data_IF_430703550682
#
_entry.id   IF_430703550682
#
_cell.length_a   1.000
_cell.length_b   1.000
_cell.length_c   1.000
_cell.angle_alpha   90.00
_cell.angle_beta   90.00
_cell.angle_gamma   90.00
#
_symmetry.space_group_name_H-M   'P 1'
#
loop_
_entity.id
_entity.type
_entity.pdbx_description
1 polymer ?
#
# COMPACT_ATOMS: atom_id res chain seq x y z
N UNK A 1 -7.09 -7.36 15.91
CA UNK A 1 -6.89 -6.60 17.20
C UNK A 1 -5.91 -5.47 16.78
N UNK A 2 -6.28 -4.00 16.46
CA UNK A 2 -5.43 -2.89 16.48
C UNK A 2 -4.93 -2.28 17.61
N UNK A 3 -3.29 -1.93 17.59
CA UNK A 3 -2.27 -1.78 18.92
C UNK A 3 -2.95 -0.48 19.35
N UNK A 4 -2.31 -0.35 20.39
CA UNK A 4 -2.48 0.82 20.73
C UNK A 4 -1.30 2.14 20.87
N UNK A 5 -2.81 3.17 21.49
CA UNK A 5 -2.02 4.40 20.22
C UNK A 5 -0.80 4.68 20.01
N UNK A 6 0.20 4.31 21.13
CA UNK A 6 1.86 4.80 21.21
C UNK A 6 2.51 3.96 20.45
N UNK A 7 1.92 2.95 20.16
CA UNK A 7 3.06 1.84 18.87
C UNK A 7 1.94 1.88 17.52
N UNK A 8 1.05 2.23 17.38
CA UNK A 8 -0.04 2.30 15.73
C UNK A 8 1.53 3.10 14.95
N UNK A 9 1.72 4.19 14.91
CA UNK A 9 2.76 4.86 14.32
C UNK A 9 4.32 4.06 13.82
N UNK A 10 4.99 3.39 14.60
CA UNK A 10 5.94 2.45 14.88
C UNK A 10 5.85 1.33 13.54
N UNK A 11 4.50 0.92 13.99
CA UNK A 11 3.70 -0.58 13.67
C UNK A 11 3.62 -0.66 12.55
N UNK A 12 2.90 0.62 12.04
CA UNK A 12 2.27 0.42 10.60
C UNK A 12 3.73 0.82 9.63
N UNK A 13 4.70 1.77 10.24
CA UNK A 13 5.56 2.19 9.40
C UNK A 13 6.95 0.81 9.04
N UNK A 14 6.88 -0.10 10.92
CA UNK A 14 7.92 -0.99 10.56
C UNK A 14 7.29 -2.51 9.63
N UNK A 15 5.21 -2.51 9.69
CA UNK A 15 5.01 -3.50 8.85
C UNK A 15 5.07 -2.89 7.15
N UNK A 16 4.92 -1.87 6.49
CA UNK A 16 5.25 -1.43 5.31
C UNK A 16 6.53 -1.41 5.26
N UNK A 17 7.60 -1.15 6.01
CA UNK A 17 8.72 -1.33 5.32
C UNK A 17 9.20 -3.27 5.07
N UNK A 18 8.81 -3.98 6.36
CA UNK A 18 8.74 -5.47 5.56
C UNK A 18 7.74 -5.52 4.93
N UNK A 19 7.16 -5.14 4.39
CA UNK A 19 6.21 -5.65 3.00
C UNK A 19 6.82 -5.05 1.91
N UNK A 20 7.53 -3.55 1.93
CA UNK A 20 8.24 -3.45 0.76
C UNK A 20 9.51 -4.18 0.43
N UNK A 21 10.10 -5.21 0.99
CA UNK A 21 11.38 -5.63 0.67
C UNK A 21 12.67 -5.00 0.77
N UNK A 22 13.70 -5.84 0.59
CA UNK A 22 14.97 -5.24 0.50
C UNK A 22 15.28 -4.48 -0.58
N UNK A 23 14.63 -4.48 -1.66
CA UNK A 23 15.05 -3.89 -3.19
C UNK A 23 15.39 -2.34 -2.62
N UNK A 24 16.12 -1.46 -2.99
CA UNK A 24 16.56 -0.41 -2.81
C UNK A 24 15.77 0.83 -3.83
N UNK A 25 15.39 -0.09 -4.51
CA UNK A 25 14.92 1.35 -6.19
C UNK A 25 13.60 1.26 -5.72
N UNK A 26 12.63 0.59 -5.15
CA UNK A 26 11.21 0.93 -4.35
C UNK A 26 11.36 1.37 -3.31
N UNK A 27 10.66 2.72 -2.82
CA UNK A 27 9.92 3.45 -1.94
C UNK A 27 8.68 3.46 -1.76
N UNK A 28 8.54 2.59 -0.43
CA UNK A 28 7.01 2.64 0.67
C UNK A 28 6.32 4.15 0.29
N UNK A 29 5.28 4.07 -0.04
CA UNK A 29 4.61 5.45 0.06
C UNK A 29 3.18 5.63 0.59
N UNK A 30 2.61 4.22 0.85
CA UNK A 30 1.15 3.89 1.26
C UNK A 30 1.08 2.41 1.85
N UNK A 31 0.58 2.21 3.24
CA UNK A 31 0.46 0.59 3.47
C UNK A 31 -0.76 0.64 3.30
N UNK A 32 -1.62 -0.53 2.67
CA UNK A 32 -2.66 -0.97 3.02
C UNK A 32 -3.47 -2.01 4.21
N UNK A 33 -4.60 -1.72 4.37
CA UNK A 33 -5.31 -1.98 5.86
C UNK A 33 -6.25 -2.30 5.16
N UNK A 34 -6.23 -4.14 5.40
CA UNK A 34 -7.74 -5.17 4.64
C UNK A 34 -8.49 -4.63 5.75
N UNK A 35 -9.97 -4.73 5.69
CA UNK A 35 -10.98 -4.30 6.70
C UNK A 35 -11.97 -4.52 5.97
N UNK A 36 -13.37 -5.25 6.72
CA UNK A 36 -14.98 -5.92 6.52
C UNK A 36 -15.39 -4.73 6.52
N UNK A 37 -15.10 -3.17 7.38
CA UNK A 37 -15.92 -2.12 7.22
C UNK A 37 -14.85 -0.80 7.51
N UNK A 38 -15.34 -0.13 6.17
CA UNK A 38 -14.34 1.27 6.19
C UNK A 38 -14.89 1.77 7.07
N UNK A 39 -15.64 2.53 7.73
CA UNK A 39 -16.42 3.22 8.55
C UNK A 39 -15.82 2.67 10.00
N UNK A 40 -16.19 1.44 10.16
CA UNK A 40 -15.70 0.98 11.74
C UNK A 40 -13.92 0.85 11.07
N UNK A 41 -13.17 0.15 10.82
CA UNK A 41 -11.80 0.54 10.41
C UNK A 41 -11.28 2.07 10.62
N UNK A 42 -11.82 3.29 9.60
CA UNK A 42 -11.39 4.53 9.77
C UNK A 42 -11.98 5.19 11.88
N UNK A 43 -12.68 4.63 12.29
CA UNK A 43 -13.31 5.07 13.66
C UNK A 43 -12.09 4.52 14.62
N UNK A 44 -11.72 3.05 14.58
CA UNK A 44 -10.64 2.67 14.93
C UNK A 44 -9.54 3.16 15.20
N UNK A 45 -9.00 3.57 13.69
CA UNK A 45 -7.24 4.19 13.71
C UNK A 45 -7.79 5.57 14.22
N UNK A 46 -9.07 6.34 14.05
CA UNK A 46 -9.09 7.74 14.92
C UNK A 46 -8.90 7.86 15.86
N UNK A 47 -9.52 6.63 16.94
CA UNK A 47 -9.18 6.36 18.17
C UNK A 47 -8.37 5.87 19.05
N UNK A 48 -7.29 5.24 17.68
CA UNK A 48 -5.67 4.82 17.61
C UNK A 48 -4.76 5.81 17.82
N UNK A 49 -5.54 7.03 16.94
CA UNK A 49 -4.46 8.10 17.08
C UNK A 49 -5.08 9.08 17.61
N UNK A 50 -5.43 9.10 19.04
CA UNK A 50 -6.08 9.96 19.75
C UNK A 50 -4.63 11.52 19.89
N UNK A 51 -5.81 12.85 20.01
CA UNK A 51 -4.71 13.91 19.68
C UNK A 51 -4.22 14.45 18.33
N UNK A 52 -4.64 13.55 17.06
CA UNK A 52 -3.94 13.67 16.14
C UNK A 52 -5.16 14.17 14.87
N UNK A 53 -4.59 15.43 14.47
CA UNK A 53 -5.16 15.49 13.19
C UNK A 53 -5.00 14.42 11.85
N UNK A 54 -6.41 14.42 11.36
CA UNK A 54 -6.47 13.24 10.57
C UNK A 54 -7.69 13.53 9.75
N UNK A 55 -6.91 13.48 8.25
CA UNK A 55 -8.05 13.59 7.18
C UNK A 55 -8.28 12.03 6.73
N UNK A 56 -9.44 12.01 6.10
CA UNK A 56 -10.16 10.92 5.30
C UNK A 56 -10.61 11.39 4.19
N UNK A 57 -10.00 10.48 3.04
CA UNK A 57 -10.60 10.63 1.58
C UNK A 57 -11.25 9.11 1.37
N UNK A 58 -12.80 9.25 0.49
CA UNK A 58 -12.71 7.93 -0.74
C UNK A 58 -11.76 8.29 -1.98
N UNK A 59 -11.35 6.73 -2.05
CA UNK A 59 -10.30 7.05 -3.48
C UNK A 59 -10.90 6.51 -4.76
N UNK A 60 -10.72 6.50 -5.62
CA UNK A 60 -11.16 5.20 -6.54
C UNK A 60 -10.60 4.12 -6.57
N UNK A 61 -11.63 2.89 -6.64
CA UNK A 61 -11.78 1.95 -6.18
C UNK A 61 -10.04 0.98 -6.98
N UNK A 62 -9.86 0.17 -6.02
CA UNK A 62 -8.42 -1.17 -6.62
C UNK A 62 -9.07 -2.04 -7.56
N UNK A 63 -8.82 -2.12 -8.75
CA UNK A 63 -9.33 -3.17 -9.40
C UNK A 63 -8.38 -4.28 -9.54
N UNK A 64 -7.53 -3.79 -8.85
CA UNK A 64 -6.38 -5.29 -8.93
C UNK A 64 -6.31 -6.37 -7.71
N UNK A 65 -6.76 -5.43 -6.79
CA UNK A 65 -7.32 -6.15 -5.68
C UNK A 65 -8.81 -6.74 -5.30
N UNK A 66 -9.60 -5.40 -5.67
CA UNK A 66 -11.14 -5.72 -5.67
C UNK A 66 -11.86 -4.85 -4.91
N UNK A 67 -11.29 -3.68 -4.20
CA UNK A 67 -11.32 -3.42 -3.55
C UNK A 67 -12.01 -1.89 -3.26
N UNK A 68 -13.09 -1.47 -2.60
CA UNK A 68 -13.03 0.21 -2.07
C UNK A 68 -12.24 0.63 -1.48
N UNK A 69 -11.79 1.68 -1.34
CA UNK A 69 -10.38 2.16 -0.90
C UNK A 69 -10.87 3.54 0.37
N UNK A 70 -10.18 4.11 1.02
CA UNK A 70 -10.33 5.28 1.84
C UNK A 70 -8.82 5.59 2.26
N UNK A 71 -8.66 6.81 1.78
CA UNK A 71 -7.06 7.09 2.65
C UNK A 71 -7.06 7.67 3.77
N UNK A 72 -6.68 7.31 4.34
CA UNK A 72 -6.05 8.28 6.18
C UNK A 72 -4.46 8.83 6.22
N UNK A 73 -5.36 9.94 6.33
CA UNK A 73 -3.96 11.26 6.18
C UNK A 73 -3.64 11.56 7.95
N UNK A 74 -2.66 11.05 8.34
CA UNK A 74 -1.95 12.25 9.87
C UNK A 74 -1.32 13.09 9.09
N UNK A 75 -1.27 14.25 10.23
CA UNK A 75 -0.11 15.32 10.22
C UNK A 75 0.94 15.00 10.77
N UNK A 76 0.96 13.85 11.79
CA UNK A 76 2.05 13.52 12.05
C UNK A 76 3.84 13.38 11.15
N UNK A 77 4.69 13.70 11.70
CA UNK A 77 5.21 13.79 10.99
C UNK A 77 6.07 12.34 11.47
N UNK A 78 6.27 11.04 10.26
CA UNK A 78 6.71 9.38 10.70
C UNK A 78 6.07 8.77 10.90
N UNK A 79 4.51 9.02 10.86
CA UNK A 79 3.40 7.83 10.95
C UNK A 79 3.16 7.97 9.14
N UNK A 80 3.03 6.44 9.13
CA UNK A 80 2.54 6.04 7.69
C UNK A 80 1.23 6.69 7.74
N UNK A 81 0.88 6.67 6.40
CA UNK A 81 -0.06 7.02 5.40
C UNK A 81 -0.68 5.70 4.84
N UNK A 82 -1.95 5.57 5.87
CA UNK A 82 -2.75 4.17 5.40
C UNK A 82 -3.86 4.12 4.47
N UNK A 83 -3.97 3.14 3.74
CA UNK A 83 -5.41 3.03 2.58
C UNK A 83 -5.97 1.78 2.84
N UNK A 84 -7.41 2.40 3.62
CA UNK A 84 -8.19 1.01 4.24
C UNK A 84 -8.62 0.67 2.70
N UNK A 85 -8.65 -0.70 2.80
CA UNK A 85 -9.89 -1.34 1.54
C UNK A 85 -10.17 -2.81 2.32
N UNK A 86 -11.42 -2.12 1.75
CA UNK A 86 -13.22 -3.18 1.73
C UNK A 86 -12.66 -3.95 0.63
N UNK A 87 -12.86 -5.50 1.07
CA UNK A 87 -13.01 -6.28 -0.54
C UNK A 87 -14.85 -6.02 -0.99
N UNK A 88 -14.56 -5.93 -2.22
CA UNK A 88 -16.13 -6.48 -2.89
C UNK A 88 -16.56 -8.06 -2.60
N UNK A 89 -17.13 -8.34 -3.24
CA UNK A 89 -17.87 -9.82 -2.80
C UNK A 89 -17.08 -11.20 -2.79
N UNK A 90 -15.96 -10.65 -4.22
CA UNK A 90 -15.35 -11.63 -4.33
C UNK A 90 -13.78 -10.88 -5.08
N UNK A 91 -12.61 -11.84 -4.91
CA UNK A 91 -11.46 -11.20 -5.57
C UNK A 91 -9.89 -11.61 -4.35
N UNK A 92 -8.83 -10.91 -4.56
CA UNK A 92 -7.83 -11.42 -3.76
C UNK A 92 -7.64 -10.84 -2.55
N UNK A 93 -8.11 -9.71 -2.37
CA UNK A 93 -8.51 -8.95 -1.12
C UNK A 93 -9.14 -9.97 -0.16
N UNK A 94 -10.59 -10.32 -1.15
CA UNK A 94 -11.71 -11.01 0.22
C UNK A 94 -11.02 -12.27 0.69
N UNK A 95 -10.07 -12.79 -0.17
CA UNK A 95 -9.65 -14.12 0.31
C UNK A 95 -8.41 -13.93 0.95
N UNK A 96 -7.46 -13.00 1.11
CA UNK A 96 -6.71 -12.59 2.24
C UNK A 96 -7.33 -12.43 3.54
N UNK A 97 -8.37 -11.44 2.66
CA UNK A 97 -9.14 -11.10 4.74
C UNK A 97 -9.57 -12.30 5.10
N UNK A 98 -10.18 -13.06 4.20
CA UNK A 98 -10.77 -14.51 5.10
C UNK A 98 -9.69 -15.55 5.58
N UNK A 99 -8.30 -15.34 5.47
CA UNK A 99 -7.38 -16.21 5.82
C UNK A 99 -6.71 -15.46 6.93
N UNK A 100 -6.51 -14.47 7.01
CA UNK A 100 -5.75 -13.71 7.83
C UNK A 100 -6.45 -12.68 8.79
N UNK A 101 -7.65 -12.77 8.46
CA UNK A 101 -8.15 -11.55 8.95
C UNK A 101 -8.21 -9.43 8.43
N UNK A 102 -8.31 -9.13 9.52
CA UNK A 102 -8.35 -7.54 9.33
C UNK A 102 -6.94 -7.53 9.70
N UNK A 103 -5.88 -6.55 8.73
CA UNK A 103 -4.40 -6.15 9.55
C UNK A 103 -4.23 -5.70 8.25
N UNK A 104 -2.60 -5.32 8.16
CA UNK A 104 -1.81 -5.06 6.97
C UNK A 104 -2.07 -6.29 5.52
N UNK A 105 -2.37 -5.69 4.24
CA UNK A 105 -2.44 -6.85 3.53
C UNK A 105 -1.78 -6.09 2.43
N UNK A 106 -1.70 -4.97 1.65
CA UNK A 106 -0.45 -4.54 1.19
C UNK A 106 0.42 -3.05 1.31
N UNK A 107 1.04 -3.21 -0.13
CA UNK A 107 1.83 -1.77 0.58
C UNK A 107 2.14 -1.17 -0.92
N UNK A 108 1.73 -0.24 -1.68
CA UNK A 108 2.06 0.63 -2.70
C UNK A 108 3.78 1.27 -2.46
N UNK A 109 4.08 0.89 -3.58
CA UNK A 109 5.77 1.09 -3.83
C UNK A 109 5.85 2.02 -5.15
N UNK A 110 6.46 3.19 -5.21
CA UNK A 110 7.17 4.08 -6.19
C UNK A 110 8.69 3.97 -6.27
N UNK A 111 8.69 3.83 -7.59
CA UNK A 111 10.72 3.31 -8.07
C UNK A 111 11.23 5.01 -8.13
N UNK A 112 12.29 4.71 -7.19
CA UNK A 112 12.85 5.85 -6.75
C UNK A 112 13.77 6.52 -7.97
N UNK A 113 13.90 7.39 -8.88
CA UNK A 113 13.88 7.78 -9.21
C UNK A 113 15.35 8.84 -9.07
N UNK A 114 15.92 8.49 -8.73
CA UNK A 114 17.30 8.58 -7.93
C UNK A 114 18.51 7.39 -7.75
N UNK A 115 17.57 6.19 -7.83
CA UNK A 115 18.54 5.46 -7.69
C UNK A 115 19.31 5.04 -8.69
N UNK A 116 20.52 5.24 -8.69
CA UNK A 116 21.48 4.84 -9.72
C UNK A 116 22.16 3.00 -9.67
N UNK A 117 21.74 2.26 -10.22
CA UNK A 117 22.16 0.83 -10.09
C UNK A 117 23.96 0.76 -10.38
N UNK A 118 24.37 0.00 -9.02
CA UNK A 118 25.62 0.06 -9.14
C UNK A 118 26.13 -0.84 -10.57
N UNK A 119 26.77 -0.23 -11.51
CA UNK A 119 27.16 -0.38 -12.83
C UNK A 119 25.78 -0.64 -14.13
N UNK A 120 25.29 0.39 -14.04
CA UNK A 120 24.08 0.71 -15.28
C UNK A 120 24.22 0.58 -16.45
N UNK A 121 25.35 0.03 -16.78
CA UNK A 121 25.43 -0.70 -18.00
C UNK A 121 25.07 -1.79 -18.43
N UNK A 122 24.60 -2.62 -17.33
CA UNK A 122 24.41 -3.88 -17.47
C UNK A 122 23.16 -3.86 -16.83
N UNK A 123 22.40 -2.88 -15.75
CA UNK A 123 21.03 -3.15 -15.04
C UNK A 123 20.08 -2.72 -15.77
N UNK A 124 19.84 -2.28 -17.37
CA UNK A 124 18.35 -2.66 -18.02
C UNK A 124 17.90 -3.82 -18.03
N UNK A 125 18.57 -4.92 -17.59
CA UNK A 125 17.63 -6.26 -17.25
C UNK A 125 17.45 -7.39 -15.96
N UNK A 126 17.57 -6.16 -15.12
CA UNK A 126 17.14 -6.84 -13.44
C UNK A 126 15.47 -7.63 -13.59
N UNK A 127 15.74 -8.86 -13.32
CA UNK A 127 14.42 -9.16 -13.57
C UNK A 127 13.28 -8.57 -12.54
N UNK A 128 12.74 -7.62 -12.92
CA UNK A 128 11.31 -7.22 -12.63
C UNK A 128 11.17 -8.74 -12.38
N UNK A 129 10.29 -8.88 -11.01
CA UNK A 129 9.78 -9.77 -10.81
C UNK A 129 8.23 -9.93 -11.67
N UNK A 130 7.84 -11.00 -12.10
CA UNK A 130 6.39 -11.49 -13.09
C UNK A 130 5.30 -10.00 -12.20
N UNK A 131 5.14 -9.22 -13.41
CA UNK A 131 4.30 -8.31 -13.17
C UNK A 131 3.10 -8.36 -13.67
N UNK A 132 1.95 -8.01 -12.99
CA UNK A 132 0.47 -8.42 -13.61
C UNK A 132 0.16 -7.43 -14.89
N UNK A 133 -0.96 -7.27 -15.37
CA UNK A 133 -1.24 -6.33 -16.69
C UNK A 133 -1.31 -4.88 -15.35
N UNK A 134 -1.12 -3.77 -16.03
CA UNK A 134 -1.46 -2.37 -15.42
C UNK A 134 -3.04 -2.97 -15.24
N UNK A 135 -3.47 -1.84 -14.17
CA UNK A 135 -4.93 -1.97 -13.84
C UNK A 135 -5.16 0.08 -13.41
N UNK A 136 -6.15 0.07 -12.91
CA UNK A 136 -6.51 1.61 -12.44
C UNK A 136 -7.00 1.17 -11.09
N UNK A 137 -5.87 2.20 -10.04
CA UNK A 137 -6.00 1.87 -9.05
C UNK A 137 -6.35 3.29 -7.82
N UNK A 138 -5.88 3.28 -6.97
CA UNK A 138 -6.46 4.96 -6.17
C UNK A 138 -5.14 5.68 -6.54
N UNK A 139 -4.34 5.38 -6.70
CA UNK A 139 -2.88 6.30 -7.31
C UNK A 139 -2.62 5.96 -8.67
N UNK A 140 -3.14 5.98 -9.69
CA UNK A 140 -3.34 6.01 -11.08
C UNK A 140 -2.90 4.39 -11.54
N UNK A 141 -2.29 4.41 -12.61
CA UNK A 141 -1.82 3.13 -13.12
C UNK A 141 -1.06 2.26 -12.47
N UNK A 142 -1.47 0.98 -11.95
CA UNK A 142 -1.04 0.51 -10.97
C UNK A 142 -0.53 -1.38 -11.42
N UNK A 143 0.51 -1.96 -11.14
CA UNK A 143 1.03 -3.12 -11.34
C UNK A 143 1.40 -3.93 -10.21
N UNK A 144 0.69 -5.19 -10.03
CA UNK A 144 1.02 -6.08 -8.81
C UNK A 144 2.18 -6.59 -9.13
N UNK A 145 3.07 -6.35 -8.07
CA UNK A 145 4.97 -7.38 -8.33
C UNK A 145 4.39 -8.47 -8.08
N UNK A 146 4.27 -9.38 -8.57
CA UNK A 146 4.27 -11.29 -8.14
C UNK A 146 6.00 -11.72 -7.66
N UNK A 147 5.86 -11.55 -6.69
CA UNK A 147 7.32 -12.27 -5.69
C UNK A 147 6.79 -13.52 -5.40
N UNK A 148 6.26 -14.59 -6.01
CA UNK A 148 6.21 -15.71 -5.93
C UNK A 148 4.87 -15.90 -4.86
N UNK A 149 4.69 -15.13 -3.47
CA UNK A 149 3.89 -15.19 -2.44
C UNK A 149 1.97 -15.35 -3.47
N UNK A 150 1.14 -16.52 -3.13
CA UNK A 150 0.02 -16.94 -3.96
C UNK A 150 -1.07 -15.88 -2.84
N UNK A 151 -0.55 -15.59 -1.75
CA UNK A 151 -1.92 -15.35 -0.67
C UNK A 151 -0.86 -14.21 0.25
N UNK A 152 -1.05 -12.39 -0.34
CA UNK A 152 -0.35 -11.39 0.32
C UNK A 152 1.20 -11.47 1.34
N UNK A 153 1.64 -10.34 1.48
CA UNK A 153 1.17 -9.25 1.72
C UNK A 153 1.37 -9.19 -0.38
N UNK A 154 0.87 -7.93 -0.52
CA UNK A 154 0.81 -7.69 -1.75
C UNK A 154 1.56 -6.27 -2.18
N UNK A 155 2.47 -6.55 -3.12
CA UNK A 155 2.95 -5.15 -3.48
C UNK A 155 2.58 -4.51 -4.53
N UNK A 156 2.26 -3.02 -5.18
CA UNK A 156 1.35 -2.70 -5.49
C UNK A 156 2.65 -1.62 -6.55
N UNK A 157 3.51 -1.40 -7.37
CA UNK A 157 3.47 -0.66 -8.06
C UNK A 157 3.01 0.52 -9.10
N UNK A 158 3.46 1.80 -8.65
CA UNK A 158 2.70 2.41 -9.34
C UNK A 158 3.40 3.24 -9.96
N UNK A 159 2.74 3.05 -11.35
CA UNK A 159 3.80 3.09 -13.18
C UNK A 159 3.51 4.82 -12.58
N UNK A 160 4.14 5.76 -13.03
CA UNK A 160 4.34 7.28 -13.24
C UNK A 160 4.16 7.50 -14.82
N UNK A 161 2.53 7.99 -15.19
CA UNK A 161 2.17 8.25 -16.65
C UNK A 161 3.51 8.96 -17.15
N UNK A 162 3.82 8.66 -18.37
CA UNK A 162 4.57 9.48 -19.04
C UNK A 162 4.38 10.99 -19.52
N UNK A 163 4.86 11.76 -18.72
CA UNK A 163 4.60 13.23 -19.23
C UNK A 163 3.84 14.09 -17.98
N UNK A 164 3.26 13.61 -16.79
CA UNK A 164 2.98 14.38 -15.64
C UNK A 164 4.77 14.91 -14.80
N UNK A 165 4.98 15.42 -15.17
CA UNK A 165 6.49 16.67 -14.52
C UNK A 165 5.06 17.62 -14.12
N UNK A 166 4.38 17.62 -12.91
CA UNK A 166 3.71 18.32 -12.47
C UNK A 166 5.59 19.52 -11.31
N UNK A 167 5.87 20.89 -12.01
CA UNK A 167 7.18 21.38 -11.04
C UNK A 167 6.72 21.74 -9.77
#
# INVERSE_FOLDING_TARGET
>A
MIPEPDEVGPSLRAAMARMAGPDPSLTPIVLGWATVDLDRAEHAFRAALLGFTMASEDMPDDALLGARCRLIRTAVPGVATALLLEPFTEGRLAATLARHGEGPAAVWLREDPAWDPPGSAAAASAPMGRRSSPAQGPFGTEVLLRDGARSGPYRILIVAEPGTITP
#
